data_IF_692836040039
#
_entry.id   IF_692836040039
#
_cell.length_a   1.000
_cell.length_b   1.000
_cell.length_c   1.000
_cell.angle_alpha   90.00
_cell.angle_beta   90.00
_cell.angle_gamma   90.00
#
_symmetry.space_group_name_H-M   'P 1'
#
loop_
_entity.id
_entity.type
_entity.pdbx_description
1 polymer ?
#
# COMPACT_ATOMS: atom_id res chain seq x y z
N UNK A 1 2.52 16.28 -7.89
CA UNK A 1 3.70 15.01 -7.57
C UNK A 1 2.76 13.95 -7.91
N UNK A 2 3.55 12.96 -8.39
CA UNK A 2 2.94 11.52 -9.27
C UNK A 2 2.45 10.89 -7.74
N UNK A 3 1.58 9.74 -7.54
CA UNK A 3 1.57 8.95 -6.65
C UNK A 3 2.84 8.10 -6.29
N UNK A 4 3.61 7.63 -7.92
CA UNK A 4 4.87 6.82 -7.53
C UNK A 4 6.03 7.69 -6.99
N UNK A 5 5.92 8.79 -6.75
CA UNK A 5 6.89 9.84 -5.90
C UNK A 5 6.60 9.66 -4.65
N UNK A 6 5.71 9.43 -3.64
CA UNK A 6 5.30 9.19 -2.65
C UNK A 6 5.54 7.90 -1.53
N UNK A 7 5.53 7.87 -0.06
CA UNK A 7 5.98 7.04 0.18
C UNK A 7 4.47 6.61 1.29
N UNK A 8 4.12 5.38 0.82
CA UNK A 8 2.69 4.84 1.72
C UNK A 8 2.65 4.21 2.82
N UNK A 9 3.11 4.39 3.81
CA UNK A 9 2.60 3.70 5.26
C UNK A 9 0.90 3.27 5.85
N UNK A 10 1.06 2.12 5.90
CA UNK A 10 -0.10 1.52 6.24
C UNK A 10 -0.02 0.41 7.10
N UNK A 11 -1.66 -0.10 7.85
CA UNK A 11 -1.91 -0.69 8.62
C UNK A 11 -3.18 -0.79 8.93
N UNK A 12 -3.79 -2.10 8.61
CA UNK A 12 -5.25 -2.26 8.98
C UNK A 12 -5.73 -3.64 8.47
N UNK A 13 -7.23 -4.09 8.65
CA UNK A 13 -7.74 -5.45 8.60
C UNK A 13 -6.98 -5.76 7.29
N UNK A 14 -7.21 -7.01 6.93
CA UNK A 14 -6.52 -7.89 5.68
C UNK A 14 -7.60 -7.65 4.44
N UNK A 15 -8.67 -7.27 5.05
CA UNK A 15 -9.12 -6.79 3.60
C UNK A 15 -9.02 -5.64 2.78
N UNK A 16 -9.28 -4.56 3.94
CA UNK A 16 -8.31 -3.24 3.59
C UNK A 16 -7.14 -3.61 3.04
N UNK A 17 -5.97 -3.65 3.48
CA UNK A 17 -4.57 -3.77 3.44
C UNK A 17 -4.60 -4.02 2.15
N UNK A 18 -5.34 -5.84 1.59
CA UNK A 18 -5.42 -6.53 -0.09
C UNK A 18 -6.21 -4.92 -1.45
N UNK A 19 -6.89 -4.40 -0.69
CA UNK A 19 -7.63 -3.85 -1.99
C UNK A 19 -7.03 -2.29 -1.97
N UNK A 20 -5.82 -2.01 -0.70
CA UNK A 20 -5.58 -0.62 -1.07
C UNK A 20 -4.19 -1.08 -1.58
N UNK A 21 -3.37 -2.33 -1.29
CA UNK A 21 -2.38 -2.25 -2.05
C UNK A 21 -2.48 -2.79 -3.43
N UNK A 22 -3.75 -3.39 -4.18
CA UNK A 22 -4.16 -3.39 -4.96
C UNK A 22 -4.34 -2.24 -6.47
N UNK A 23 -5.11 -1.19 -5.24
CA UNK A 23 -4.83 -0.05 -5.94
C UNK A 23 -3.71 0.76 -5.96
N UNK A 24 -3.14 0.98 -5.18
CA UNK A 24 -1.43 1.54 -5.40
C UNK A 24 -0.65 0.89 -6.57
N UNK A 25 -0.80 -0.85 -6.59
CA UNK A 25 -0.12 -1.23 -7.77
C UNK A 25 -0.61 -0.73 -9.18
N UNK A 26 -2.02 -0.77 -9.15
CA UNK A 26 -2.41 0.16 -10.38
C UNK A 26 -2.05 1.45 -10.86
N UNK A 27 -2.35 1.58 -9.89
CA UNK A 27 -1.70 3.18 -9.86
C UNK A 27 -0.17 3.99 -10.46
N UNK A 28 0.75 2.23 -10.20
CA UNK A 28 2.14 2.55 -10.84
C UNK A 28 2.96 2.71 -9.60
N UNK A 29 3.02 2.43 -8.50
CA UNK A 29 3.19 2.59 -7.30
C UNK A 29 4.59 1.23 -7.13
N UNK A 30 5.58 1.46 -7.37
CA UNK A 30 6.32 0.18 -6.58
C UNK A 30 6.36 -0.45 -4.71
N UNK A 31 6.47 -1.84 -4.99
CA UNK A 31 6.35 -2.00 -3.36
C UNK A 31 7.23 -1.79 -2.95
N UNK A 32 8.51 -0.89 -3.37
CA UNK A 32 9.31 -0.25 -2.53
C UNK A 32 8.96 1.01 -1.91
N UNK A 33 7.91 1.61 -2.23
CA UNK A 33 7.18 2.48 -1.22
C UNK A 33 5.96 2.52 -0.27
N UNK A 34 5.60 1.20 -0.27
CA UNK A 34 4.45 0.73 -0.03
C UNK A 34 5.13 0.06 1.48
N UNK A 35 5.27 0.23 2.47
CA UNK A 35 5.35 0.06 3.77
C UNK A 35 3.95 -0.35 4.52
N UNK A 36 4.03 -1.64 4.52
CA UNK A 36 2.83 -2.62 5.65
C UNK A 36 2.86 -2.81 6.58
N UNK A 37 2.56 -2.50 8.18
CA UNK A 37 2.70 -2.81 9.61
C UNK A 37 1.47 -3.64 9.31
N UNK A 38 1.77 -5.35 9.17
CA UNK A 38 0.77 -6.57 9.29
C UNK A 38 0.50 -6.77 10.54
N UNK A 39 -0.50 -6.41 11.62
CA UNK A 39 -0.29 -6.70 13.15
C UNK A 39 -1.03 -8.64 12.86
N UNK A 40 -1.16 -9.24 12.37
CA UNK A 40 -0.99 -10.26 12.19
C UNK A 40 -2.26 -11.54 11.74
N UNK A 41 -3.44 -11.07 12.43
CA UNK A 41 -4.47 -11.41 12.35
C UNK A 41 -5.24 -11.75 13.99
#
# INVERSE_FOLDING_TARGET
>A
QAPEDCEFYMCGPPVMNAAVIKMLKDLGVEDENIMLDDFGG
#
